data_IF_502820685726
#
_entry.id   IF_502820685726
#
_cell.length_a   1.000
_cell.length_b   1.000
_cell.length_c   1.000
_cell.angle_alpha   90.00
_cell.angle_beta   90.00
_cell.angle_gamma   90.00
#
_symmetry.space_group_name_H-M   'P 1'
#
loop_
_entity.id
_entity.type
_entity.pdbx_description
1 polymer ?
#
# COMPACT_ATOMS: atom_id res chain seq x y z
N UNK A 1 -36.56 -7.32 4.02
CA UNK A 1 -35.49 -7.27 2.53
C UNK A 1 -34.36 -6.10 2.86
N UNK A 2 -34.02 -5.25 3.99
CA UNK A 2 -33.11 -4.54 4.58
C UNK A 2 -32.18 -5.46 4.84
N UNK A 3 -31.96 -6.14 5.96
CA UNK A 3 -31.04 -7.04 6.50
C UNK A 3 -30.31 -7.96 5.70
N UNK A 4 -31.20 -8.42 4.93
CA UNK A 4 -30.05 -9.23 3.65
C UNK A 4 -29.03 -8.44 3.29
N UNK A 5 -29.48 -7.02 2.21
CA UNK A 5 -28.68 -6.28 1.75
C UNK A 5 -27.72 -5.31 2.76
N UNK A 6 -28.40 -5.67 4.04
CA UNK A 6 -26.85 -5.28 5.23
C UNK A 6 -26.07 -6.65 5.02
N UNK A 7 -26.44 -7.62 5.16
CA UNK A 7 -25.61 -8.59 5.41
C UNK A 7 -24.62 -8.94 4.14
N UNK A 8 -24.82 -8.83 2.61
CA UNK A 8 -24.35 -8.79 1.57
C UNK A 8 -23.39 -7.85 1.85
N UNK A 9 -23.30 -6.90 2.33
CA UNK A 9 -22.60 -5.75 2.28
C UNK A 9 -21.56 -6.18 2.98
N UNK A 10 -21.86 -6.50 4.56
CA UNK A 10 -21.15 -6.77 5.43
C UNK A 10 -20.59 -7.95 4.65
N UNK A 11 -20.50 -8.61 4.74
CA UNK A 11 -19.53 -9.92 3.30
C UNK A 11 -19.01 -9.56 2.77
N UNK A 12 -19.48 -8.93 2.04
CA UNK A 12 -18.67 -8.07 0.71
C UNK A 12 -17.19 -7.61 1.27
N UNK A 13 -17.72 -6.12 2.32
CA UNK A 13 -16.61 -5.55 3.00
C UNK A 13 -15.66 -6.57 3.94
N UNK A 14 -16.43 -7.45 4.47
CA UNK A 14 -15.02 -8.26 4.84
C UNK A 14 -14.16 -9.26 4.48
N UNK A 15 -14.74 -9.65 3.18
CA UNK A 15 -13.92 -10.10 1.57
C UNK A 15 -13.32 -9.35 1.56
N UNK A 16 -13.48 -7.86 1.10
CA UNK A 16 -12.32 -6.97 0.82
C UNK A 16 -11.27 -6.62 1.85
N UNK A 17 -11.72 -6.72 2.79
CA UNK A 17 -10.82 -6.56 3.61
C UNK A 17 -10.02 -7.51 4.35
N UNK A 18 -10.70 -8.24 4.14
CA UNK A 18 -9.34 -10.07 4.31
C UNK A 18 -8.25 -10.23 3.23
N UNK A 19 -8.79 -9.47 1.85
CA UNK A 19 -7.78 -9.31 0.72
C UNK A 19 -6.83 -8.65 0.84
N UNK A 20 -7.09 -7.26 1.68
CA UNK A 20 -6.27 -6.27 1.38
C UNK A 20 -5.41 -6.56 2.76
N UNK A 21 -5.59 -7.18 3.67
CA UNK A 21 -4.93 -7.70 5.17
C UNK A 21 -3.99 -9.17 4.64
N UNK A 22 -4.28 -9.89 3.93
CA UNK A 22 -3.33 -10.87 3.89
C UNK A 22 -2.99 -10.92 2.37
N UNK A 23 -3.36 -10.76 1.46
CA UNK A 23 -3.03 -11.00 -0.06
C UNK A 23 -2.16 -9.66 -0.36
N UNK A 24 -2.54 -8.53 -0.70
CA UNK A 24 -2.03 -7.27 -1.27
C UNK A 24 -3.56 -5.59 -1.59
N UNK A 25 -2.93 -4.85 -1.41
CA UNK A 25 -3.57 -3.76 -1.70
C UNK A 25 -3.98 -4.33 -2.97
N UNK A 26 -3.16 -3.71 -3.69
CA UNK A 26 -3.59 -3.72 -5.31
C UNK A 26 -4.59 -4.97 -5.85
N UNK A 27 -4.43 -6.30 -5.37
CA UNK A 27 -5.13 -7.37 -5.20
C UNK A 27 -6.74 -6.95 -4.95
N UNK A 28 -6.66 -6.34 -3.54
CA UNK A 28 -7.74 -5.51 -2.74
C UNK A 28 -8.29 -4.60 -3.68
N UNK A 29 -7.61 -4.08 -4.29
CA UNK A 29 -8.44 -2.75 -5.57
C UNK A 29 -9.41 -3.40 -6.39
N UNK A 30 -8.56 -4.46 -7.20
CA UNK A 30 -8.96 -4.97 -8.18
C UNK A 30 -10.63 -6.32 -8.21
N UNK A 31 -10.29 -6.71 -6.60
CA UNK A 31 -11.79 -7.61 -6.20
C UNK A 31 -12.60 -6.45 -5.65
N UNK A 32 -12.69 -4.98 -5.30
CA UNK A 32 -13.39 -4.52 -5.08
C UNK A 32 -14.04 -3.74 -6.31
N UNK A 33 -13.54 -3.71 -7.03
CA UNK A 33 -14.05 -3.11 -8.54
C UNK A 33 -14.36 -4.57 -9.56
N UNK A 34 -13.89 -4.95 -9.77
CA UNK A 34 -14.17 -6.41 -10.27
C UNK A 34 -15.04 -7.17 -9.77
N UNK A 35 -15.73 -7.39 -8.63
CA UNK A 35 -16.80 -8.21 -8.41
C UNK A 35 -17.99 -7.65 -8.80
N UNK A 36 -18.55 -6.41 -8.17
CA UNK A 36 -19.66 -5.69 -8.33
C UNK A 36 -19.96 -5.46 -10.33
N UNK A 37 -18.58 -5.22 -10.80
CA UNK A 37 -19.00 -5.12 -12.61
C UNK A 37 -19.31 -6.79 -12.75
N UNK A 38 -18.82 -7.44 -12.30
CA UNK A 38 -19.30 -8.80 -12.66
C UNK A 38 -20.41 -9.31 -11.89
N UNK A 39 -20.92 -8.95 -11.24
CA UNK A 39 -22.24 -9.10 -10.73
C UNK A 39 -23.32 -8.09 -11.61
N UNK A 40 -23.16 -7.22 -12.52
CA UNK A 40 -23.68 -6.06 -13.07
C UNK A 40 -23.92 -7.01 -14.62
N UNK A 41 -22.63 -7.80 -14.89
CA UNK A 41 -22.81 -8.24 -16.34
C UNK A 41 -23.57 -9.64 -16.03
N UNK A 42 -23.54 -10.63 -14.94
CA UNK A 42 -24.06 -11.59 -14.68
C UNK A 42 -25.57 -12.15 -14.80
N UNK A 43 -25.87 -11.00 -13.74
CA UNK A 43 -27.49 -10.84 -13.18
C UNK A 43 -27.29 -9.44 -13.27
N UNK A 44 -27.82 -9.20 -14.55
CA UNK A 44 -28.01 -7.68 -14.75
C UNK A 44 -29.53 -7.26 -13.83
N UNK A 45 -30.80 -7.97 -14.12
CA UNK A 45 -32.39 -7.38 -13.63
C UNK A 45 -31.75 -7.37 -12.06
N UNK A 46 -31.73 -8.36 -11.60
CA UNK A 46 -31.16 -8.40 -10.23
C UNK A 46 -30.13 -7.83 -9.42
N UNK A 47 -29.28 -7.57 -10.23
CA UNK A 47 -28.41 -6.20 -9.37
C UNK A 47 -28.74 -4.53 -9.77
N UNK A 48 -30.09 -4.70 -10.72
CA UNK A 48 -30.12 -3.42 -10.88
C UNK A 48 -31.57 -3.25 -9.70
N UNK A 49 -32.10 -4.03 -9.77
CA UNK A 49 -32.93 -4.13 -8.59
C UNK A 49 -32.28 -3.68 -7.04
N UNK A 50 -31.26 -5.04 -7.01
CA UNK A 50 -31.02 -4.75 -5.46
C UNK A 50 -30.24 -2.93 -5.44
N UNK A 51 -29.45 -2.35 -6.27
CA UNK A 51 -29.01 -0.86 -6.75
C UNK A 51 -30.09 -0.27 -6.25
N UNK A 52 -31.12 -0.56 -6.91
CA UNK A 52 -32.55 0.46 -6.56
C UNK A 52 -33.26 0.69 -5.20
N UNK A 53 -32.94 -0.50 -4.26
CA UNK A 53 -33.87 -0.65 -3.11
C UNK A 53 -33.01 0.48 -2.06
N UNK A 54 -34.42 0.88 -1.49
CA UNK A 54 -33.83 2.30 -0.74
C UNK A 54 -33.79 1.69 1.35
N UNK A 55 -32.58 2.19 1.64
CA UNK A 55 -31.69 1.57 2.81
C UNK A 55 -32.43 2.37 3.77
N UNK A 56 -32.64 3.96 3.60
CA UNK A 56 -33.16 4.92 4.56
C UNK A 56 -33.59 6.11 3.76
N UNK A 57 -34.41 6.72 4.10
CA UNK A 57 -35.23 7.81 3.75
C UNK A 57 -35.90 8.78 5.08
N UNK A 58 -34.90 9.68 5.29
CA UNK A 58 -35.40 10.91 6.54
C UNK A 58 -35.64 12.00 5.75
N UNK A 59 -34.78 12.15 4.58
CA UNK A 59 -34.78 13.85 3.77
C UNK A 59 -35.00 13.68 2.21
N UNK A 60 -33.79 12.75 2.26
CA UNK A 60 -32.95 12.27 1.13
C UNK A 60 -33.07 10.72 0.80
N UNK A 61 -33.55 10.06 -0.05
CA UNK A 61 -33.71 8.64 -0.23
C UNK A 61 -32.07 8.07 -0.65
N UNK A 62 -31.56 6.99 0.00
CA UNK A 62 -30.54 6.80 0.42
C UNK A 62 -30.57 5.22 -0.04
N UNK A 63 -30.53 4.61 -1.44
CA UNK A 63 -30.63 3.66 -2.11
C UNK A 63 -29.16 2.93 -1.67
N UNK A 64 -29.06 1.74 -2.25
CA UNK A 64 -28.03 0.77 -2.12
C UNK A 64 -26.94 1.13 -2.82
N UNK A 65 -26.79 1.71 -3.96
CA UNK A 65 -25.64 2.25 -4.57
C UNK A 65 -25.05 3.28 -3.82
N UNK A 66 -25.80 4.40 -2.93
CA UNK A 66 -25.28 5.36 -1.74
C UNK A 66 -24.22 4.64 -1.27
N UNK A 67 -24.69 3.23 -0.51
CA UNK A 67 -24.09 2.45 0.55
C UNK A 67 -22.47 1.91 -0.27
N UNK A 68 -22.81 1.39 -1.36
CA UNK A 68 -21.67 0.76 -2.18
C UNK A 68 -20.73 1.86 -2.39
N UNK A 69 -21.20 3.14 -2.44
CA UNK A 69 -20.41 4.11 -3.68
C UNK A 69 -19.28 4.69 -2.18
N UNK A 70 -20.20 4.69 -1.33
CA UNK A 70 -19.42 5.24 0.47
C UNK A 70 -18.62 4.32 0.48
N UNK A 71 -18.89 2.89 0.75
CA UNK A 71 -17.62 1.75 1.04
C UNK A 71 -16.85 1.48 0.08
N UNK A 72 -16.43 1.89 -1.31
CA UNK A 72 -15.55 2.13 -2.32
C UNK A 72 -14.88 3.41 -1.78
N UNK A 73 -15.42 4.41 -2.08
CA UNK A 73 -14.28 5.58 -1.81
C UNK A 73 -13.50 5.15 -0.58
N UNK A 74 -14.31 4.58 0.56
CA UNK A 74 -13.64 4.27 1.99
C UNK A 74 -12.32 3.36 1.61
N UNK A 75 -12.44 2.50 0.85
CA UNK A 75 -11.58 1.29 0.89
C UNK A 75 -10.53 1.95 -0.35
N UNK A 76 -10.62 2.76 -1.79
CA UNK A 76 -9.44 3.21 -2.17
C UNK A 76 -9.15 4.11 -1.48
N UNK A 77 -9.51 4.96 -0.89
CA UNK A 77 -9.05 5.67 0.51
C UNK A 77 -8.10 5.11 1.37
N UNK A 78 -8.15 3.79 2.28
CA UNK A 78 -7.40 2.89 2.49
C UNK A 78 -6.16 2.25 1.74
N UNK A 79 -6.69 1.67 0.62
CA UNK A 79 -5.51 1.18 -0.37
C UNK A 79 -4.83 1.82 -0.65
N UNK A 80 -4.86 2.96 -1.02
CA UNK A 80 -4.31 4.24 -1.68
C UNK A 80 -3.26 4.63 -0.41
N UNK A 81 -3.69 4.57 0.94
CA UNK A 81 -2.76 5.12 1.95
C UNK A 81 -1.72 4.20 2.43
N UNK A 82 -2.24 3.05 2.14
CA UNK A 82 -1.45 1.44 3.17
C UNK A 82 -0.73 1.49 1.46
N UNK A 83 -0.67 1.73 0.53
CA UNK A 83 0.71 1.85 -1.02
C UNK A 83 1.33 2.58 -0.78
N UNK A 84 0.84 4.12 -0.33
CA UNK A 84 1.63 5.55 0.40
C UNK A 84 2.63 5.30 0.90
N UNK A 85 2.43 4.53 2.38
CA UNK A 85 3.05 4.40 3.27
C UNK A 85 3.85 3.20 3.31
N UNK A 86 3.53 2.23 2.48
CA UNK A 86 4.57 1.12 2.14
C UNK A 86 5.96 1.88 1.22
N UNK A 87 5.63 2.18 0.34
CA UNK A 87 6.14 3.31 -0.53
C UNK A 87 7.52 4.00 0.19
N UNK A 88 6.46 4.90 1.41
CA UNK A 88 7.48 6.04 2.08
C UNK A 88 8.72 5.11 2.93
N UNK A 89 7.89 4.04 3.89
CA UNK A 89 8.67 2.62 4.64
C UNK A 89 9.79 2.41 4.15
N UNK A 90 9.62 2.15 3.10
CA UNK A 90 10.53 1.12 2.29
C UNK A 90 11.80 2.24 1.60
N UNK A 91 11.30 3.40 1.97
CA UNK A 91 12.69 4.64 1.13
C UNK A 91 13.61 4.96 2.12
N UNK A 92 13.90 3.91 2.69
CA UNK A 92 14.91 4.31 3.88
C UNK A 92 16.11 4.95 3.05
N UNK A 93 16.90 5.64 3.02
CA UNK A 93 17.96 6.23 2.52
C UNK A 93 18.77 5.04 2.63
N UNK A 94 19.81 4.76 1.79
CA UNK A 94 20.65 3.58 2.37
C UNK A 94 21.81 4.52 2.91
N UNK A 95 22.44 3.65 4.14
CA UNK A 95 23.75 5.00 4.55
C UNK A 95 25.07 4.56 3.68
N UNK A 96 24.96 5.56 2.04
CA UNK A 96 25.32 5.56 1.61
C UNK A 96 27.18 5.72 1.99
N UNK A 97 27.06 5.90 3.41
CA UNK A 97 28.32 6.60 4.27
C UNK A 97 28.63 5.21 5.04
N UNK A 98 28.25 3.91 5.30
CA UNK A 98 29.43 2.62 5.34
C UNK A 98 30.05 1.97 4.84
N UNK A 99 29.78 2.26 3.16
CA UNK A 99 30.90 1.64 2.41
C UNK A 99 32.29 2.50 2.03
N UNK A 100 31.86 3.65 2.08
CA UNK A 100 33.21 4.75 2.59
C UNK A 100 33.67 4.79 3.54
N UNK A 101 33.46 4.20 4.69
CA UNK A 101 34.03 4.37 5.83
C UNK A 101 35.13 2.94 5.91
N UNK A 102 34.68 1.77 4.97
CA UNK A 102 35.37 0.64 5.20
C UNK A 102 36.41 0.77 4.18
N UNK A 103 36.08 1.08 3.31
CA UNK A 103 37.17 1.41 2.02
C UNK A 103 38.34 2.65 2.49
N UNK A 104 38.14 3.85 2.83
CA UNK A 104 38.83 4.43 3.23
C UNK A 104 39.83 4.23 4.83
N UNK A 105 39.61 3.18 5.46
CA UNK A 105 39.80 2.51 6.77
C UNK A 105 41.11 1.51 6.14
N UNK A 106 40.41 0.52 5.23
CA UNK A 106 41.35 -0.44 4.68
C UNK A 106 42.40 0.00 3.62
N UNK A 107 42.08 0.92 2.46
CA UNK A 107 43.15 2.12 2.42
C UNK A 107 44.43 2.53 2.64
N UNK A 108 43.65 3.25 3.84
CA UNK A 108 44.66 3.77 5.18
C UNK A 108 45.70 3.49 5.78
N UNK A 109 45.43 1.85 5.82
CA UNK A 109 46.14 0.72 5.96
C UNK A 109 47.43 0.36 5.13
N UNK A 110 46.57 0.24 4.08
CA UNK A 110 47.38 -0.22 2.79
C UNK A 110 48.88 1.07 2.78
N UNK A 111 48.57 2.03 2.36
CA UNK A 111 49.25 3.40 1.98
C UNK A 111 50.35 3.41 3.31
N UNK A 112 49.60 3.25 4.60
CA UNK A 112 50.57 3.03 5.67
C UNK A 112 51.50 1.53 5.89
N UNK A 113 51.74 0.66 5.08
CA UNK A 113 52.65 0.11 5.03
C UNK A 113 53.63 -0.14 3.67
N UNK A 114 52.89 0.85 2.87
CA UNK A 114 53.93 0.79 2.09
C UNK A 114 54.67 2.47 1.99
N UNK A 115 54.19 3.27 2.83
CA UNK A 115 55.42 4.34 3.15
C UNK A 115 55.84 4.01 3.60
N UNK A 116 57.41 3.87 2.86
CA UNK A 116 58.79 3.72 3.25
C UNK A 116 59.40 4.78 4.59
N UNK A 117 59.54 4.57 5.54
CA UNK A 117 59.85 5.46 6.62
C UNK A 117 61.51 6.63 5.77
N UNK A 118 60.54 7.29 5.65
CA UNK A 118 61.72 9.11 5.57
C UNK A 118 63.18 8.64 6.24
N UNK A 119 64.20 8.20 5.54
CA UNK A 119 65.51 8.22 6.49
C UNK A 119 65.60 9.61 6.97
N UNK A 120 65.92 9.83 8.17
CA UNK A 120 66.36 11.11 9.04
C UNK A 120 67.42 11.68 8.04
N UNK A 121 66.94 12.67 7.31
CA UNK A 121 68.60 13.72 6.52
C UNK A 121 69.13 13.76 7.85
N UNK A 122 70.85 13.00 8.16
CA UNK A 122 71.43 13.94 8.74
C UNK A 122 72.40 15.22 8.43
N UNK A 123 71.68 15.78 9.20
CA UNK A 123 72.19 17.43 8.91
C UNK A 123 73.76 17.41 8.94
N UNK A 124 74.64 17.33 8.21
CA UNK A 124 75.88 17.57 8.44
C UNK A 124 76.16 19.13 8.04
N UNK A 125 77.01 19.30 9.08
CA UNK A 125 77.43 20.78 9.96
C UNK A 125 76.66 21.72 8.69
#
# INVERSE_FOLDING_TARGET
MEILSFLVFLIYTLIILMVLIYVSPLLSALVLVFLPVLAIYLLPEWTMEFFSQIQFSIVVPVYNIHILLLIWSAFIGIVTYVEISSWYLLREPEPKNRKNRLLTGCQRRYQRMHQKPDRPRSRIL
#
